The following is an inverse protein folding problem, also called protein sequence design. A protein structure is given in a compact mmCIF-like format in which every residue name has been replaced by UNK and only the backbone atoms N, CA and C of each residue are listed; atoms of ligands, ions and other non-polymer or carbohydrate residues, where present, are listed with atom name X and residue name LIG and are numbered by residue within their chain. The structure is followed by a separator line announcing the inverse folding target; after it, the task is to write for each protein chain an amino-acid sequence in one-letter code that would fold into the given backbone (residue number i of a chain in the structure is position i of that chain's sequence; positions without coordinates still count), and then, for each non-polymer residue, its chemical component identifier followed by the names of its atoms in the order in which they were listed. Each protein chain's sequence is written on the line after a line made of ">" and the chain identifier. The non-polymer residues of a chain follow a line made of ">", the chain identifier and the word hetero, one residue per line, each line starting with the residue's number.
data_IF_107874815820
#
_entry.id   IF_107874815820
#
_cell.length_a   1.000
_cell.length_b   1.000
_cell.length_c   1.000
_cell.angle_alpha   90.00
_cell.angle_beta   90.00
_cell.angle_gamma   90.00
#
_symmetry.space_group_name_H-M   'P 1'
#
loop_
_entity.id
_entity.type
_entity.pdbx_description
1 polymer ?
#
# COMPACT_ATOMS: atom_id res chain seq x y z
N UNK A 1 -16.62 12.56 7.66
CA UNK A 1 -16.20 10.89 7.78
C UNK A 1 -14.92 10.78 7.68
N UNK A 2 -13.80 10.32 7.97
CA UNK A 2 -12.48 10.29 8.08
C UNK A 2 -12.25 9.90 6.71
N UNK A 3 -11.10 10.53 6.26
CA UNK A 3 -10.63 10.11 4.61
C UNK A 3 -9.42 9.18 4.87
N UNK A 4 -9.38 8.78 3.69
CA UNK A 4 -7.80 7.71 3.53
C UNK A 4 -7.20 8.36 2.20
N UNK A 5 -5.94 9.09 2.29
CA UNK A 5 -5.20 9.35 1.02
C UNK A 5 -4.39 8.26 0.76
N UNK A 6 -4.58 8.06 -0.03
CA UNK A 6 -3.27 7.08 -1.03
C UNK A 6 -2.05 7.73 -1.82
N UNK A 7 -0.89 7.50 -1.58
CA UNK A 7 -0.03 8.34 -2.50
C UNK A 7 0.74 6.78 -2.80
N UNK A 8 0.87 7.09 -4.19
CA UNK A 8 1.67 5.61 -4.72
C UNK A 8 1.86 5.89 -6.04
N UNK A 9 2.22 5.44 -7.04
CA UNK A 9 2.48 5.00 -8.62
C UNK A 9 1.50 4.42 -8.79
N UNK A 10 0.61 5.01 -10.14
CA UNK A 10 -0.30 4.37 -11.30
C UNK A 10 0.70 3.52 -12.12
N UNK A 11 -0.09 2.29 -12.81
CA UNK A 11 0.81 1.55 -13.58
C UNK A 11 -0.51 0.64 -14.25
N UNK A 12 -0.62 0.66 -15.84
CA UNK A 12 -1.51 -0.21 -16.20
C UNK A 12 -0.37 -1.73 -16.64
N UNK A 13 -0.92 -2.65 -15.86
CA UNK A 13 -0.77 -3.79 -15.62
C UNK A 13 -1.05 -4.77 -17.18
N UNK A 14 -0.50 -5.23 -17.62
CA UNK A 14 -0.26 -6.44 -19.06
C UNK A 14 -0.28 -7.83 -18.51
N UNK A 15 -1.22 -8.74 -18.16
CA UNK A 15 -1.33 -9.72 -17.79
C UNK A 15 -1.26 -11.08 -19.09
N UNK A 16 0.09 -11.74 -18.86
CA UNK A 16 0.58 -12.59 -20.03
C UNK A 16 0.19 -14.05 -19.68
N UNK A 17 -0.22 -14.91 -19.88
CA UNK A 17 0.32 -16.30 -20.09
C UNK A 17 -0.04 -16.73 -20.91
N UNK A 18 1.08 -18.44 -21.32
CA UNK A 18 1.15 -18.70 -22.13
C UNK A 18 1.97 -18.10 -22.88
N UNK A 19 2.49 -16.57 -23.01
CA UNK A 19 3.10 -16.08 -24.24
C UNK A 19 1.75 -15.13 -24.65
N UNK A 20 0.60 -15.31 -23.98
CA UNK A 20 -0.80 -14.34 -24.74
C UNK A 20 -1.03 -13.21 -23.83
N UNK A 21 -1.12 -12.02 -24.16
CA UNK A 21 -1.64 -11.46 -23.28
C UNK A 21 -3.45 -11.47 -22.94
N UNK A 22 -3.46 -11.74 -21.44
CA UNK A 22 -4.94 -12.35 -21.43
C UNK A 22 -6.24 -11.06 -20.74
N UNK A 23 -5.33 -10.20 -20.06
CA UNK A 23 -5.94 -8.96 -19.30
C UNK A 23 -4.94 -7.44 -19.36
N UNK A 24 -5.37 -6.92 -19.22
CA UNK A 24 -5.31 -5.68 -18.42
C UNK A 24 -5.78 -5.00 -17.47
N UNK A 25 -4.76 -4.79 -16.66
CA UNK A 25 -5.64 -3.87 -15.30
C UNK A 25 -5.02 -3.10 -14.74
N UNK A 26 -5.74 -1.94 -14.14
CA UNK A 26 -4.96 -0.55 -13.41
C UNK A 26 -4.47 -1.07 -12.28
N UNK A 27 -3.12 -0.66 -11.71
CA UNK A 27 -2.40 -1.20 -10.41
C UNK A 27 -1.43 -0.22 -9.99
N UNK A 28 -0.78 -0.22 -9.07
CA UNK A 28 0.05 -0.23 -8.10
C UNK A 28 -0.30 -0.22 -6.85
N UNK A 29 0.85 -0.63 -6.05
CA UNK A 29 0.50 -0.75 -4.46
C UNK A 29 -0.69 -0.35 -4.17
N UNK A 30 -0.34 1.29 -3.16
CA UNK A 30 -0.90 2.36 -2.89
C UNK A 30 -2.41 2.13 -3.41
N UNK A 31 -2.31 2.28 -4.98
CA UNK A 31 -3.69 2.28 -6.29
C UNK A 31 -4.61 1.08 -5.67
N UNK A 32 -3.90 -0.19 -5.68
CA UNK A 32 -4.60 -1.19 -5.85
C UNK A 32 -5.36 -1.16 -3.86
N UNK A 33 -5.00 -1.28 -3.08
CA UNK A 33 -5.25 -0.44 -1.77
C UNK A 33 -7.02 0.72 -1.23
N UNK A 34 -6.31 1.93 -2.28
CA UNK A 34 -7.40 2.53 -2.82
C UNK A 34 -8.74 2.34 -3.35
N UNK A 35 -8.25 1.38 -4.55
CA UNK A 35 -9.36 0.85 -5.22
C UNK A 35 -10.15 -0.05 -4.01
N UNK A 36 -9.65 -0.97 -3.68
CA UNK A 36 -10.45 -2.51 -2.63
C UNK A 36 -11.10 -0.97 -0.62
N UNK A 37 -10.19 -0.02 -0.90
CA UNK A 37 -11.14 0.60 0.50
C UNK A 37 -12.40 1.41 -0.31
N UNK A 38 -12.03 2.60 -1.47
CA UNK A 38 -13.60 2.87 -2.03
C UNK A 38 -14.62 1.73 -2.73
N UNK A 39 -14.07 0.45 -2.94
CA UNK A 39 -15.27 -0.54 -3.04
C UNK A 39 -16.36 -0.40 -1.88
N UNK A 40 -15.30 -0.36 -0.49
CA UNK A 40 -15.68 -0.92 0.39
C UNK A 40 -16.58 0.49 1.60
N UNK A 41 -16.45 1.44 0.78
CA UNK A 41 -17.64 2.42 0.58
C UNK A 41 -16.12 3.57 1.61
N UNK A 42 -15.48 3.75 1.47
CA UNK A 42 -14.35 4.44 2.54
C UNK A 42 -14.51 6.00 1.65
N UNK A 43 -14.41 7.31 2.46
CA UNK A 43 -14.04 8.08 1.92
C UNK A 43 -12.50 7.79 1.06
N UNK A 44 -11.97 7.71 0.22
CA UNK A 44 -10.52 7.42 -0.19
C UNK A 44 -10.78 8.45 -1.15
N UNK A 45 -9.48 9.02 -1.71
CA UNK A 45 -8.46 10.09 -2.33
C UNK A 45 -6.99 9.56 -2.89
N UNK A 46 -6.63 9.73 -3.92
CA UNK A 46 -5.16 9.67 -4.49
C UNK A 46 -4.34 10.55 -4.88
N UNK A 47 -3.03 10.76 -4.62
CA UNK A 47 -2.08 11.33 -5.28
C UNK A 47 -1.02 10.82 -5.90
N UNK A 48 -0.91 10.93 -7.40
CA UNK A 48 -0.48 9.97 -7.86
C UNK A 48 0.29 11.11 -9.31
N UNK A 49 0.43 10.71 -10.28
CA UNK A 49 0.88 11.05 -11.62
C UNK A 49 0.23 10.25 -12.59
N UNK A 50 -0.06 10.31 -13.61
CA UNK A 50 -0.29 9.94 -15.26
C UNK A 50 0.18 10.59 -16.19
N UNK A 51 0.33 10.08 -17.36
CA UNK A 51 0.45 10.64 -18.62
C UNK A 51 -0.67 11.28 -19.41
N UNK A 52 -0.76 12.14 -19.74
CA UNK A 52 -2.02 12.40 -21.11
C UNK A 52 -1.85 11.86 -22.59
N UNK A 53 -2.68 10.74 -21.78
CA UNK A 53 -2.45 9.57 -22.66
C UNK A 53 -4.21 8.75 -22.34
N UNK A 54 -4.31 7.46 -23.30
CA UNK A 54 -5.66 6.88 -22.94
C UNK A 54 -5.63 5.81 -21.68
N UNK A 55 -4.15 5.21 -21.21
CA UNK A 55 -4.19 5.28 -20.49
C UNK A 55 -4.41 5.95 -18.62
N UNK A 56 -3.88 6.88 -19.11
CA UNK A 56 -3.80 7.92 -17.60
C UNK A 56 -5.24 8.10 -17.78
N UNK A 57 -6.11 8.88 -19.01
CA UNK A 57 -7.63 8.81 -18.92
C UNK A 57 -8.69 7.48 -18.01
N UNK A 58 -8.43 6.74 -18.62
CA UNK A 58 -8.72 4.50 -18.37
C UNK A 58 -8.09 4.88 -16.18
N UNK A 59 -7.13 4.78 -16.23
CA UNK A 59 -6.26 4.44 -14.64
C UNK A 59 -7.63 5.82 -13.97
N UNK A 60 -7.32 7.18 -14.55
CA UNK A 60 -8.58 7.94 -13.93
C UNK A 60 -10.06 7.37 -13.40
N UNK A 61 -10.82 7.09 -14.52
CA UNK A 61 -11.79 6.96 -14.82
C UNK A 61 -11.93 5.89 -14.03
N UNK A 62 -10.89 4.57 -14.12
CA UNK A 62 -11.26 3.55 -13.14
C UNK A 62 -10.97 3.43 -11.34
N UNK A 63 -10.22 4.92 -11.11
CA UNK A 63 -10.37 5.36 -9.63
C UNK A 63 -11.59 5.52 -9.16
N UNK A 64 -12.73 6.45 -10.39
CA UNK A 64 -13.84 7.35 -10.14
C UNK A 64 -14.75 6.00 -10.07
N UNK A 65 -15.01 5.23 -10.98
CA UNK A 65 -15.88 4.26 -10.59
C UNK A 65 -15.49 3.19 -9.92
N UNK A 66 -14.34 3.48 -8.99
CA UNK A 66 -14.50 2.03 -7.81
C UNK A 66 -14.54 3.02 -6.15
N UNK A 67 -15.42 4.50 -6.36
CA UNK A 67 -15.41 5.13 -5.25
C UNK A 67 -14.09 6.25 -4.69
N UNK A 68 -13.02 6.08 -5.78
CA UNK A 68 -12.04 6.86 -4.92
C UNK A 68 -12.20 8.34 -6.08
N UNK A 69 -11.45 9.47 -5.12
CA UNK A 69 -11.43 10.93 -5.67
C UNK A 69 -9.92 10.82 -6.78
N UNK A 70 -10.00 11.22 -7.74
CA UNK A 70 -8.59 11.22 -8.58
C UNK A 70 -8.31 12.98 -9.25
N UNK A 71 -8.75 13.56 -8.19
CA UNK A 71 -8.22 14.88 -8.32
C UNK A 71 -6.95 15.51 -8.11
N UNK A 72 -6.53 14.78 -7.49
CA UNK A 72 -4.56 14.92 -6.99
C UNK A 72 -3.73 13.85 -7.93
N UNK A 73 -4.25 13.56 -8.80
CA UNK A 73 -4.07 12.93 -9.63
C UNK A 73 -3.45 13.36 -10.58
N UNK A 74 -1.96 13.92 -10.83
CA UNK A 74 -1.20 15.02 -11.84
C UNK A 74 -1.20 14.54 -13.22
N UNK A 75 -1.58 15.05 -14.28
CA UNK A 75 -1.15 15.02 -15.61
C UNK A 75 -0.71 15.40 -16.44
N UNK A 76 0.56 14.54 -16.88
CA UNK A 76 1.90 15.55 -17.52
C UNK A 76 1.70 15.38 -18.99
N UNK A 77 1.42 16.19 -19.81
CA UNK A 77 1.32 16.45 -20.95
C UNK A 77 2.11 15.53 -21.88
N UNK A 78 3.08 15.97 -21.60
CA UNK A 78 4.56 15.42 -22.59
C UNK A 78 5.18 13.81 -22.26
N UNK A 79 4.16 13.03 -21.64
CA UNK A 79 4.32 11.65 -20.94
C UNK A 79 3.89 10.80 -21.18
N UNK A 80 4.21 9.62 -21.30
CA UNK A 80 3.23 8.53 -21.30
C UNK A 80 2.76 8.01 -19.77
N UNK A 81 1.65 7.30 -19.50
CA UNK A 81 1.41 6.32 -18.35
C UNK A 81 2.19 5.35 -18.79
N UNK A 82 2.69 4.75 -17.23
CA UNK A 82 3.68 3.49 -17.17
C UNK A 82 2.74 2.34 -17.63
N UNK A 83 3.69 1.26 -17.86
CA UNK A 83 2.84 -0.03 -18.12
C UNK A 83 3.81 -0.74 -17.65
N UNK A 84 3.28 -2.22 -17.31
CA UNK A 84 3.79 -3.18 -16.65
C UNK A 84 3.58 -4.75 -18.22
N UNK A 85 4.80 -5.23 -18.42
CA UNK A 85 4.10 -6.39 -18.83
C UNK A 85 4.55 -7.54 -17.42
N UNK A 86 3.41 -8.26 -17.06
CA UNK A 86 3.14 -9.24 -15.91
C UNK A 86 2.90 -10.39 -16.59
N UNK A 87 4.14 -11.41 -16.72
CA UNK A 87 4.41 -12.88 -16.73
C UNK A 87 4.17 -13.90 -16.03
N UNK A 88 3.08 -14.79 -16.23
CA UNK A 88 2.31 -15.69 -14.94
C UNK A 88 3.12 -16.63 -15.68
N UNK A 89 3.84 -17.85 -14.46
CA UNK A 89 3.69 -18.86 -14.76
C UNK A 89 2.77 -19.76 -13.86
N UNK A 90 3.34 -21.10 -14.12
CA UNK A 90 2.37 -22.46 -14.16
C UNK A 90 1.64 -22.21 -12.57
N UNK A 91 2.80 -21.63 -11.53
CA UNK A 91 1.71 -21.42 -10.22
C UNK A 91 1.15 -19.98 -10.28
N UNK A 92 0.64 -19.16 -11.02
CA UNK A 92 0.51 -17.27 -11.24
C UNK A 92 1.37 -17.20 -10.25
N UNK A 93 2.36 -17.01 -10.25
CA UNK A 93 3.73 -15.80 -9.87
C UNK A 93 3.65 -15.49 -11.18
N UNK A 94 3.70 -13.46 -10.93
CA UNK A 94 4.16 -13.02 -12.14
C UNK A 94 5.58 -12.53 -11.61
N UNK A 95 6.68 -12.75 -13.63
CA UNK A 95 7.77 -12.08 -13.34
C UNK A 95 7.40 -10.75 -14.06
N UNK A 96 7.94 -9.40 -13.26
CA UNK A 96 7.30 -8.22 -13.92
C UNK A 96 8.56 -7.68 -14.95
N UNK A 97 8.04 -6.67 -15.83
CA UNK A 97 8.84 -5.95 -16.90
C UNK A 97 8.08 -4.22 -16.93
N UNK A 98 8.53 -3.62 -16.54
CA UNK A 98 8.30 -2.31 -16.73
C UNK A 98 8.54 -1.04 -17.70
N UNK A 99 7.91 -0.89 -17.91
CA UNK A 99 8.11 0.49 -19.45
C UNK A 99 7.56 1.92 -18.88
N UNK A 100 8.44 2.74 -17.73
CA UNK A 100 7.84 3.96 -17.62
C UNK A 100 8.78 4.80 -18.07
N UNK A 101 7.99 5.83 -18.34
CA UNK A 101 8.51 7.42 -18.79
C UNK A 101 9.33 7.45 -17.49
N UNK A 102 10.19 8.87 -17.60
CA UNK A 102 10.94 9.31 -16.24
C UNK A 102 9.79 10.03 -15.23
N UNK A 103 9.51 9.63 -13.76
CA UNK A 103 9.19 10.22 -13.02
C UNK A 103 9.86 12.13 -13.00
N UNK A 104 8.55 12.66 -13.00
CA UNK A 104 8.61 14.17 -13.17
C UNK A 104 9.28 14.78 -12.15
N UNK A 105 10.03 15.18 -12.12
CA UNK A 105 10.98 16.70 -10.92
C UNK A 105 9.89 16.98 -10.42
N UNK A 106 8.47 17.38 -10.73
CA UNK A 106 7.55 18.32 -10.35
C UNK A 106 6.04 16.99 -10.11
N UNK A 107 5.92 16.61 -9.07
CA UNK A 107 4.74 15.79 -8.95
C UNK A 107 3.89 17.02 -7.80
N UNK A 108 2.98 17.88 -9.68
CA UNK A 108 2.48 18.77 -8.73
C UNK A 108 0.71 18.28 -8.21
N UNK A 109 0.15 18.60 -6.82
CA UNK A 109 -1.12 18.04 -6.70
C UNK A 109 -1.32 19.60 -5.46
N UNK A 110 -2.73 19.70 -5.85
CA UNK A 110 -3.83 20.66 -5.03
C UNK A 110 -3.49 19.83 -3.34
N UNK A 111 -2.39 20.61 -1.97
CA UNK A 111 -2.50 19.86 -0.95
C UNK A 111 -4.15 19.06 -0.68
N UNK A 112 -4.38 18.16 -0.64
CA UNK A 112 -5.64 18.29 0.55
C UNK A 112 -5.61 18.63 1.96
N UNK A 113 -6.90 18.95 1.92
CA UNK A 113 -7.33 19.00 3.52
C UNK A 113 -7.00 18.24 4.58
N UNK A 114 -6.61 18.01 5.70
CA UNK A 114 -6.29 16.61 6.24
C UNK A 114 -6.61 17.80 7.52
N UNK A 115 -7.44 16.42 8.19
CA UNK A 115 -8.13 16.92 9.95
C UNK A 115 -7.78 15.62 10.53
N UNK A 116 -7.96 15.99 11.75
CA UNK A 116 -7.26 14.74 12.78
C UNK A 116 -8.05 13.31 12.40
N UNK A 117 -7.09 12.41 12.71
CA UNK A 117 -7.70 10.89 12.57
C UNK A 117 -7.33 10.49 10.90
N UNK A 118 -7.69 11.29 10.04
CA UNK A 118 -7.46 11.21 8.89
C UNK A 118 -5.99 10.08 8.73
N UNK A 119 -6.17 9.37 7.39
CA UNK A 119 -5.47 8.38 6.95
C UNK A 119 -4.40 8.53 5.76
N UNK A 120 -2.92 8.16 5.97
CA UNK A 120 -2.44 8.76 4.52
C UNK A 120 -2.15 6.77 5.06
N UNK A 121 -1.85 6.37 3.87
CA UNK A 121 -1.38 4.99 3.12
C UNK A 121 -0.47 5.68 2.24
N UNK A 122 1.07 4.83 2.20
CA UNK A 122 2.23 5.38 1.17
C UNK A 122 2.94 4.55 1.29
N UNK A 123 4.43 4.27 0.44
CA UNK A 123 5.10 3.71 0.32
C UNK A 123 5.56 3.01 -0.75
N UNK A 124 6.36 1.94 -1.14
CA UNK A 124 6.77 1.20 -2.31
C UNK A 124 8.20 1.97 -3.08
N UNK A 125 8.44 2.11 -3.74
CA UNK A 125 9.68 2.94 -4.48
C UNK A 125 9.00 4.30 -4.64
N UNK A 126 7.98 4.76 -4.93
CA UNK A 126 7.37 6.03 -5.16
C UNK A 126 7.54 6.71 -4.23
N UNK A 127 7.64 6.34 -3.32
CA UNK A 127 7.75 7.42 -1.24
C UNK A 127 9.09 7.19 -1.27
N UNK A 128 10.45 6.20 -1.75
CA UNK A 128 11.69 6.53 -1.86
C UNK A 128 12.05 7.40 -2.70
N UNK A 129 11.33 7.44 -3.93
CA UNK A 129 11.97 8.04 -5.43
C UNK A 129 12.89 9.36 -4.81
N UNK A 130 14.04 9.54 -4.95
CA UNK A 130 14.29 11.07 -5.29
C UNK A 130 13.90 11.87 -5.82
N UNK A 131 13.41 11.91 -6.97
CA UNK A 131 12.75 12.82 -7.57
C UNK A 131 11.14 13.37 -6.92
N UNK A 132 10.84 12.57 -6.64
CA UNK A 132 9.39 12.96 -6.27
C UNK A 132 9.64 13.37 -4.78
N UNK A 133 10.69 12.81 -4.10
CA UNK A 133 11.00 12.99 -2.98
C UNK A 133 10.10 14.25 -1.64
N UNK A 134 11.05 15.22 -2.61
CA UNK A 134 10.50 16.34 -1.50
C UNK A 134 9.07 16.45 -1.50
N UNK A 135 8.35 16.56 -2.33
CA UNK A 135 6.81 16.65 -2.59
C UNK A 135 5.95 15.71 -1.23
N UNK A 136 6.63 13.99 -1.56
CA UNK A 136 6.32 13.39 -0.54
C UNK A 136 6.86 13.57 0.78
N UNK A 137 7.52 13.33 1.36
CA UNK A 137 7.88 14.63 2.17
C UNK A 137 7.19 15.71 2.90
N UNK A 138 6.97 16.43 2.13
CA UNK A 138 6.54 18.26 2.78
C UNK A 138 4.99 17.41 3.07
N UNK A 139 4.91 16.59 2.31
CA UNK A 139 3.08 16.29 2.44
C UNK A 139 3.06 15.08 3.51
N UNK A 140 4.25 14.42 3.93
CA UNK A 140 3.77 13.74 4.73
C UNK A 140 4.07 14.24 6.21
N UNK A 141 5.16 15.13 6.23
CA UNK A 141 5.21 16.17 8.06
C UNK A 141 4.22 17.03 7.89
N UNK A 142 3.09 18.05 6.50
CA UNK A 142 1.98 18.80 6.84
C UNK A 142 1.13 17.63 7.20
N UNK A 143 0.75 16.09 6.78
CA UNK A 143 -0.38 15.28 7.34
C UNK A 143 -0.12 15.12 8.92
N UNK A 144 1.64 14.70 8.87
CA UNK A 144 1.63 14.20 10.79
C UNK A 144 1.44 15.39 11.46
N UNK A 145 2.05 16.90 11.20
CA UNK A 145 1.54 18.24 11.93
C UNK A 145 0.00 18.33 12.08
N UNK A 146 -1.17 17.45 11.71
CA UNK A 146 -2.16 17.56 11.01
C UNK A 146 -3.25 16.81 12.04
N UNK A 147 -2.11 16.02 12.92
CA UNK A 147 -2.95 14.52 13.61
C UNK A 147 -3.32 13.40 12.20
N UNK A 148 -2.84 13.53 11.43
CA UNK A 148 -3.36 12.27 10.56
C UNK A 148 -2.84 11.01 11.01
N UNK A 149 -2.98 9.42 10.71
CA UNK A 149 -2.46 8.50 10.68
C UNK A 149 -1.81 8.06 9.81
N UNK A 150 -0.46 7.81 9.75
CA UNK A 150 0.85 7.10 8.67
C UNK A 150 0.87 6.10 8.59
N UNK A 151 0.34 5.58 7.74
CA UNK A 151 0.39 4.12 7.18
C UNK A 151 1.73 3.34 6.18
N UNK A 152 2.80 3.33 6.69
CA UNK A 152 4.20 2.53 5.38
C UNK A 152 3.77 1.62 5.04
N UNK A 153 3.62 1.35 3.88
CA UNK A 153 4.02 0.25 3.55
C UNK A 153 5.25 0.26 2.74
N UNK A 154 6.41 -0.86 2.67
CA UNK A 154 7.94 -0.96 2.58
C UNK A 154 7.96 -1.34 0.92
N UNK A 155 7.11 -2.16 1.02
CA UNK A 155 6.81 -3.17 -0.48
C UNK A 155 7.98 -2.59 -1.88
N UNK A 156 9.16 -3.05 -1.06
CA UNK A 156 10.59 -3.19 -1.73
C UNK A 156 10.68 -3.66 -3.01
N UNK A 157 11.05 -3.97 -4.06
CA UNK A 157 11.38 -4.95 -5.31
C UNK A 157 12.51 -4.63 -5.22
N UNK A 158 13.47 -6.10 -5.59
CA UNK A 158 14.87 -6.48 -5.99
C UNK A 158 15.09 -5.95 -7.54
N UNK A 159 14.38 -5.05 -7.95
CA UNK A 159 14.78 -4.63 -9.12
C UNK A 159 15.31 -3.10 -8.58
N UNK A 160 15.11 -2.32 -7.39
CA UNK A 160 15.59 -1.69 -7.23
C UNK A 160 16.57 -2.00 -6.37
N UNK A 161 17.16 -2.80 -5.90
CA UNK A 161 18.20 -3.43 -4.75
C UNK A 161 19.59 -2.67 -5.26
N UNK A 162 20.15 -2.09 -6.19
CA UNK A 162 21.15 -1.86 -7.38
C UNK A 162 21.51 -0.06 -6.34
N UNK A 163 20.16 0.26 -5.87
CA UNK A 163 19.38 1.89 -5.57
C UNK A 163 19.66 1.68 -3.86
N UNK A 164 19.62 0.59 -3.25
CA UNK A 164 19.24 1.03 -1.80
C UNK A 164 20.42 1.86 -0.72
N UNK A 165 21.47 2.10 -1.16
CA UNK A 165 22.56 2.96 -0.41
C UNK A 165 22.13 4.35 -0.89
N UNK A 166 21.27 4.59 -1.92
CA UNK A 166 20.73 6.10 -2.21
C UNK A 166 19.64 6.42 -2.12
N UNK A 167 18.71 5.22 -1.50
CA UNK A 167 17.44 5.65 -0.98
C UNK A 167 17.16 5.63 0.69
N UNK A 168 18.32 5.03 1.25
CA UNK A 168 18.42 4.78 2.45
C UNK A 168 18.05 6.08 3.76
N UNK A 169 18.38 6.79 3.01
CA UNK A 169 17.81 8.13 3.82
C UNK A 169 16.42 8.35 3.88
N UNK A 170 15.74 8.25 2.33
CA UNK A 170 14.59 8.39 2.24
C UNK A 170 13.55 6.85 2.95
N UNK A 171 14.36 6.09 3.12
CA UNK A 171 13.65 5.21 4.32
C UNK A 171 13.42 5.24 5.36
N UNK A 172 14.73 5.93 6.07
CA UNK A 172 15.11 5.99 7.07
C UNK A 172 13.68 7.74 7.94
N UNK A 173 13.56 8.59 7.43
CA UNK A 173 12.25 9.56 7.02
C UNK A 173 11.13 8.56 6.92
N UNK A 174 10.56 7.94 5.95
CA UNK A 174 9.71 7.42 6.22
C UNK A 174 8.92 6.64 7.21
N UNK A 175 10.35 5.72 8.04
CA UNK A 175 10.42 4.95 9.22
C UNK A 175 9.97 6.04 10.18
N UNK A 176 10.32 7.06 10.70
CA UNK A 176 10.38 8.25 11.60
C UNK A 176 8.84 8.78 11.48
N UNK A 177 8.28 9.12 9.98
CA UNK A 177 7.16 9.69 9.66
C UNK A 177 5.82 8.68 10.34
N UNK A 178 6.15 7.56 9.95
CA UNK A 178 5.29 6.20 10.22
C UNK A 178 4.68 6.00 11.74
N UNK A 179 3.10 6.05 12.06
CA UNK A 179 2.85 5.15 12.96
C UNK A 179 2.78 3.96 12.89
N UNK A 180 2.92 3.26 11.57
CA UNK A 180 2.47 1.79 11.23
C UNK A 180 3.53 1.81 10.31
N UNK A 181 4.51 0.43 10.58
CA UNK A 181 6.04 0.09 9.67
C UNK A 181 5.04 -1.49 8.78
N UNK A 182 4.70 -1.69 7.63
CA UNK A 182 4.06 -3.11 7.19
C UNK A 182 5.21 -2.98 6.02
N UNK A 183 5.66 -4.37 6.14
CA UNK A 183 6.42 -5.46 5.01
C UNK A 183 6.55 -6.71 5.21
N UNK A 184 6.98 -7.19 4.09
CA UNK A 184 7.40 -8.60 3.82
C UNK A 184 8.34 -9.09 4.12
N UNK A 185 8.46 -10.43 4.60
CA UNK A 185 9.65 -10.77 4.89
C UNK A 185 10.59 -11.10 3.76
N UNK A 186 10.24 -11.09 2.64
CA UNK A 186 10.89 -10.71 1.00
C UNK A 186 11.52 -9.36 1.11
N UNK A 187 10.83 -8.18 1.47
CA UNK A 187 11.00 -7.29 1.58
C UNK A 187 12.15 -6.62 2.32
N UNK A 188 12.43 -7.43 3.71
CA UNK A 188 12.75 -7.72 4.85
C UNK A 188 14.90 -8.09 4.21
N UNK A 189 14.53 -8.81 3.39
CA UNK A 189 15.63 -9.73 3.23
C UNK A 189 16.26 -9.33 2.13
N UNK A 190 15.82 -8.56 1.47
CA UNK A 190 16.48 -7.59 0.21
C UNK A 190 16.82 -6.67 0.91
N UNK A 191 16.11 -5.83 1.83
CA UNK A 191 16.90 -4.46 2.39
C UNK A 191 18.01 -5.01 3.25
N UNK A 192 17.71 -5.83 4.44
CA UNK A 192 18.64 -5.76 5.59
C UNK A 192 19.36 -7.41 5.46
N UNK A 193 19.25 -8.20 4.79
CA UNK A 193 19.72 -9.43 4.41
C UNK A 193 18.93 -10.17 5.98
N UNK A 194 18.37 -9.84 6.60
CA UNK A 194 17.11 -10.65 7.53
C UNK A 194 15.99 -10.43 7.57
N UNK A 195 15.30 -11.93 7.06
CA UNK A 195 13.83 -12.31 6.68
C UNK A 195 13.07 -12.11 7.97
N UNK A 196 13.86 -12.26 9.69
CA UNK A 196 12.92 -12.60 10.32
C UNK A 196 12.55 -11.17 11.35
N UNK A 197 11.27 -11.40 11.56
CA UNK A 197 10.27 -10.20 11.95
C UNK A 197 11.15 -9.58 13.41
N UNK A 198 11.70 -10.48 14.24
CA UNK A 198 12.08 -10.18 15.17
C UNK A 198 13.43 -9.50 15.34
N UNK A 199 14.37 -9.94 14.20
CA UNK A 199 15.40 -9.18 14.09
C UNK A 199 15.65 -8.10 13.00
N UNK A 200 14.79 -8.18 12.07
CA UNK A 200 14.09 -6.71 11.80
C UNK A 200 13.88 -5.46 12.80
N UNK A 201 12.96 -5.94 13.34
CA UNK A 201 11.98 -5.04 14.53
C UNK A 201 13.42 -4.59 15.17
N UNK A 202 14.00 -5.36 15.98
CA UNK A 202 14.90 -4.96 16.73
C UNK A 202 16.05 -4.32 16.89
N UNK A 203 16.64 -4.62 15.23
CA UNK A 203 18.05 -3.71 14.56
C UNK A 203 17.57 -2.30 13.74
N UNK A 204 16.04 -2.57 13.15
CA UNK A 204 16.06 -1.85 12.17
C UNK A 204 14.63 -0.80 12.29
N UNK A 205 14.10 -1.28 12.96
CA UNK A 205 12.87 -0.45 12.15
C UNK A 205 12.36 0.28 13.84
N UNK A 206 12.69 -0.72 15.58
CA UNK A 206 12.16 -0.24 16.65
C UNK A 206 12.56 1.21 17.12
N UNK A 207 14.05 1.34 16.41
CA UNK A 207 14.06 3.13 17.14
C UNK A 207 13.19 4.17 16.05
N UNK A 208 12.31 3.85 14.95
CA UNK A 208 12.07 4.95 14.57
C UNK A 208 10.67 4.53 14.48
N UNK A 209 9.71 3.13 14.59
CA UNK A 209 8.55 3.09 14.40
C UNK A 209 8.46 1.96 15.68
N UNK A 210 7.76 1.98 16.58
CA UNK A 210 7.39 1.10 16.89
C UNK A 210 6.05 -0.18 16.58
N UNK A 211 5.51 0.13 15.59
CA UNK A 211 3.96 -0.57 15.37
C UNK A 211 4.77 -0.93 13.96
N UNK A 212 5.03 -2.54 14.30
CA UNK A 212 5.45 -3.36 13.11
C UNK A 212 4.62 -4.39 12.63
N UNK A 213 4.49 -4.91 11.78
CA UNK A 213 3.89 -5.70 10.76
C UNK A 213 4.56 -6.45 9.75
N UNK A 214 4.75 -7.69 9.93
CA UNK A 214 5.84 -8.33 8.96
C UNK A 214 4.68 -9.62 8.35
N UNK A 215 4.56 -9.46 7.26
CA UNK A 215 3.66 -10.57 6.44
C UNK A 215 4.73 -11.58 5.88
N UNK A 216 4.00 -13.11 5.62
CA UNK A 216 5.05 -14.14 5.37
C UNK A 216 4.30 -15.00 4.29
N UNK A 217 3.50 -14.32 3.13
CA UNK A 217 2.54 -15.10 2.64
C UNK A 217 1.66 -16.13 2.72
N UNK A 218 2.01 -17.38 3.06
CA UNK A 218 0.98 -18.27 3.32
C UNK A 218 1.52 -18.69 5.49
N UNK A 219 2.71 -18.17 5.27
CA UNK A 219 3.10 -18.11 7.00
C UNK A 219 2.21 -17.10 8.05
N UNK A 220 2.03 -17.02 9.21
CA UNK A 220 1.49 -16.27 9.93
C UNK A 220 2.15 -14.53 9.82
N UNK A 221 1.11 -13.79 10.58
CA UNK A 221 1.61 -12.52 10.23
C UNK A 221 2.54 -11.93 11.72
N UNK A 222 3.38 -11.62 11.63
CA UNK A 222 4.02 -11.12 13.15
C UNK A 222 3.78 -9.79 13.49
N UNK A 223 3.61 -9.45 14.29
CA UNK A 223 3.26 -8.32 14.87
C UNK A 223 4.43 -7.91 16.34
N UNK A 224 4.78 -6.46 16.42
CA UNK A 224 5.54 -6.31 17.31
C UNK A 224 4.84 -5.10 17.34
N UNK A 225 4.49 -4.64 18.56
CA UNK A 225 4.54 -3.18 18.79
C UNK A 225 5.17 -2.63 20.49
N UNK A 226 4.88 -1.53 21.00
CA UNK A 226 5.82 -0.57 21.93
C UNK A 226 5.15 -1.83 23.32
N UNK A 227 5.54 -1.48 24.41
CA UNK A 227 5.47 -2.48 25.95
C UNK A 227 6.07 -3.96 25.66
N UNK A 228 6.50 -4.05 24.71
CA UNK A 228 7.16 -5.83 24.65
C UNK A 228 6.25 -6.66 23.73
N UNK A 229 4.93 -5.96 23.50
CA UNK A 229 3.71 -6.54 22.97
C UNK A 229 4.55 -7.47 21.32
N UNK A 230 4.21 -8.15 21.28
CA UNK A 230 4.70 -10.07 20.07
C UNK A 230 3.51 -10.84 20.33
N UNK A 231 2.97 -10.91 18.98
CA UNK A 231 1.79 -11.66 18.33
C UNK A 231 2.26 -12.28 17.27
N UNK A 232 1.74 -13.80 17.02
CA UNK A 232 1.93 -14.22 15.62
C UNK A 232 0.15 -14.61 15.23
N UNK A 233 -0.03 -14.19 14.01
CA UNK A 233 -1.52 -14.23 13.96
C UNK A 233 -1.42 -15.34 12.21
N UNK A 234 -2.00 -16.53 12.66
CA UNK A 234 -2.47 -18.05 11.52
C UNK A 234 -3.07 -16.78 10.54
N UNK A 235 -2.09 -17.23 8.88
CA UNK A 235 -3.04 -17.00 7.75
C UNK A 235 -3.93 -18.01 7.80
N UNK A 236 -5.36 -17.30 6.92
CA UNK A 236 -6.12 -18.67 6.28
C UNK A 236 -5.71 -19.25 5.16
N UNK A 237 -5.51 -20.68 5.69
CA UNK A 237 -4.89 -21.88 4.52
C UNK A 237 -5.77 -21.82 3.67
N UNK A 238 -5.70 -21.09 2.07
CA UNK A 238 -6.59 -21.40 0.94
C UNK A 238 -5.22 -22.03 -0.25
N UNK A 239 -5.96 -22.01 -0.96
CA UNK A 239 -5.45 -22.35 -2.36
C UNK A 239 -5.65 -21.24 -3.21
N UNK A 240 -5.02 -20.34 -3.17
CA UNK A 240 -4.90 -19.18 -4.14
C UNK A 240 -4.92 -19.26 -5.72
N UNK A 241 -5.77 -18.45 -6.53
CA UNK A 241 -5.90 -18.16 -7.75
C UNK A 241 -4.73 -17.26 -8.29
N UNK A 242 -4.40 -15.90 -6.98
CA UNK A 242 -3.26 -15.35 -7.57
C UNK A 242 -2.76 -14.61 -6.34
N UNK A 243 -1.72 -14.15 -5.91
CA UNK A 243 -1.76 -13.77 -4.79
C UNK A 243 -1.17 -11.99 -5.26
N UNK A 244 -1.00 -11.84 -6.58
CA UNK A 244 -0.44 -10.40 -6.83
C UNK A 244 -1.90 -9.48 -6.10
N UNK A 245 -1.27 -8.31 -5.63
CA UNK A 245 -2.23 -7.22 -4.51
C UNK A 245 -2.47 -7.82 -3.15
N UNK A 246 -1.83 -9.06 -2.93
CA UNK A 246 -2.59 -9.61 -1.67
C UNK A 246 -1.87 -9.12 -0.20
N UNK A 247 -1.06 -8.36 -0.58
CA UNK A 247 -0.04 -7.37 -0.11
C UNK A 247 -1.14 -5.79 0.39
N UNK A 248 -1.21 -5.57 -0.87
CA UNK A 248 -1.74 -4.18 -0.93
C UNK A 248 -3.14 -4.09 -0.32
N UNK A 249 -4.08 -5.63 -0.56
CA UNK A 249 -5.10 -5.29 0.07
C UNK A 249 -4.71 -5.86 1.72
N UNK A 250 -3.93 -5.86 2.28
CA UNK A 250 -3.69 -6.40 3.49
C UNK A 250 -3.67 -5.34 4.20
N UNK A 251 -3.03 -3.93 3.35
CA UNK A 251 -3.02 -3.20 3.83
C UNK A 251 -4.06 -1.89 3.83
N UNK A 252 -5.22 -2.54 2.58
CA UNK A 252 -6.11 -2.23 3.05
C UNK A 252 -7.53 -2.38 3.85
N UNK A 253 -7.40 -3.33 3.81
CA UNK A 253 -8.13 -4.38 5.03
C UNK A 253 -7.59 -3.59 6.66
N UNK A 254 -6.50 -3.44 6.70
CA UNK A 254 -6.00 -2.88 8.12
C UNK A 254 -6.62 -1.45 7.98
N UNK A 255 -6.28 -0.42 7.14
CA UNK A 255 -6.78 0.95 7.14
C UNK A 255 -8.43 0.82 7.68
N UNK A 256 -9.34 -0.04 6.42
CA UNK A 256 -10.74 -0.26 7.00
C UNK A 256 -10.76 -0.37 8.26
N UNK A 257 -9.73 -1.34 8.79
CA UNK A 257 -10.10 -1.94 10.42
C UNK A 257 -10.51 -0.97 11.15
N UNK A 258 -9.36 0.06 11.20
CA UNK A 258 -8.96 1.76 11.53
C UNK A 258 -9.86 2.28 11.59
N UNK A 259 -10.81 2.54 10.40
CA UNK A 259 -11.91 3.13 10.25
C UNK A 259 -13.57 2.83 11.24
N UNK A 260 -13.42 1.54 10.47
CA UNK A 260 -14.61 0.79 10.80
C UNK A 260 -14.52 0.52 13.16
N UNK A 261 -13.16 0.41 13.69
CA UNK A 261 -13.36 0.41 14.82
C UNK A 261 -13.12 2.03 15.41
N UNK A 262 -13.06 2.75 14.94
CA UNK A 262 -13.07 4.07 15.09
C UNK A 262 -11.36 4.57 15.85
N UNK A 263 -10.64 4.16 15.75
CA UNK A 263 -9.10 3.81 15.94
C UNK A 263 -8.79 5.29 15.74
N UNK A 264 -8.33 6.29 16.76
CA UNK A 264 -8.25 7.53 16.70
C UNK A 264 -5.93 7.77 16.79
N UNK A 265 -6.21 8.84 16.75
CA UNK A 265 -4.75 9.38 16.77
C UNK A 265 -4.49 9.03 18.29
N UNK A 266 -5.31 9.87 19.32
CA UNK A 266 -5.11 9.27 20.68
C UNK A 266 -4.98 7.72 20.74
N UNK A 267 -5.88 6.59 20.22
CA UNK A 267 -5.43 5.16 20.79
C UNK A 267 -4.12 4.73 20.08
N UNK A 268 -3.67 5.18 19.14
CA UNK A 268 -2.21 5.20 18.41
C UNK A 268 -1.12 5.44 19.11
N UNK A 269 -1.44 6.87 20.15
CA UNK A 269 -0.47 7.51 20.88
C UNK A 269 -0.40 6.82 22.06
N UNK A 270 -1.74 6.47 22.63
CA UNK A 270 -1.70 5.56 24.15
C UNK A 270 -0.91 3.92 23.86
N UNK A 271 -0.88 3.56 22.64
CA UNK A 271 -1.13 2.32 22.22
C UNK A 271 -1.86 1.66 22.68
N UNK A 272 -2.03 0.81 21.30
CA UNK A 272 -3.46 -0.34 20.57
C UNK A 272 -3.37 -1.41 21.93
N UNK A 273 -4.67 -1.91 22.23
CA UNK A 273 -4.51 -3.42 23.19
C UNK A 273 -4.70 -4.29 22.38
N UNK A 274 -4.85 -5.60 22.60
CA UNK A 274 -4.28 -6.62 22.31
C UNK A 274 -5.87 -6.45 20.73
N UNK A 275 -6.66 -6.64 21.78
CA UNK A 275 -8.23 -6.98 20.98
C UNK A 275 -8.35 -5.77 19.61
N UNK A 276 -8.10 -4.55 19.64
CA UNK A 276 -8.22 -3.71 18.76
C UNK A 276 -6.37 -4.59 17.47
N UNK A 277 -5.41 -4.97 17.80
CA UNK A 277 -4.43 -5.17 16.86
C UNK A 277 -5.32 -6.17 16.64
N UNK A 278 -6.18 -7.78 16.78
CA UNK A 278 -6.58 -8.51 16.60
C UNK A 278 -7.76 -8.03 15.53
N UNK A 279 -8.49 -7.44 15.73
CA UNK A 279 -9.56 -6.88 15.25
C UNK A 279 -9.34 -6.01 13.85
N UNK A 280 -7.83 -5.34 13.36
CA UNK A 280 -7.36 -4.99 12.62
C UNK A 280 -6.82 -6.25 11.61
N UNK A 281 -6.15 -7.10 12.53
CA UNK A 281 -5.83 -8.32 11.62
C UNK A 281 -6.34 -9.28 10.94
N UNK A 282 -7.93 -9.19 12.04
CA UNK A 282 -8.85 -9.99 11.49
C UNK A 282 -9.06 -9.22 9.76
N UNK A 283 -9.80 -7.92 9.95
CA UNK A 283 -9.93 -6.94 8.74
C UNK A 283 -9.16 -7.50 7.62
N UNK A 284 -7.59 -7.08 8.10
CA UNK A 284 -6.35 -7.26 6.86
C UNK A 284 -6.37 -8.69 5.81
N UNK A 285 -6.46 -9.90 7.45
CA UNK A 285 -6.39 -10.99 6.67
C UNK A 285 -7.68 -11.37 5.45
N UNK A 286 -8.95 -10.70 5.76
CA UNK A 286 -9.95 -11.04 5.11
C UNK A 286 -9.61 -10.24 3.70
N UNK A 287 -9.72 -8.61 3.90
CA UNK A 287 -9.07 -8.19 2.68
C UNK A 287 -8.13 -8.98 1.41
N UNK A 288 -7.02 -9.30 2.56
CA UNK A 288 -6.02 -10.28 1.73
C UNK A 288 -6.72 -11.45 0.92
N UNK A 289 -7.49 -11.99 1.77
CA UNK A 289 -7.88 -13.52 1.42
C UNK A 289 -9.00 -13.62 0.36
N UNK A 290 -10.06 -12.05 0.09
CA UNK A 290 -10.53 -12.39 -0.86
C UNK A 290 -10.00 -11.73 -2.03
N UNK A 291 -9.04 -11.02 -2.32
CA UNK A 291 -7.83 -10.34 -3.27
C UNK A 291 -7.45 -11.78 -4.05
N UNK A 292 -6.69 -12.87 -3.17
CA UNK A 292 -6.30 -13.51 -3.62
C UNK A 292 -7.28 -15.43 -4.18
N UNK A 293 -8.71 -14.77 -4.57
CA UNK A 293 -9.42 -15.53 -4.95
C UNK A 293 -9.74 -15.40 -6.27
N UNK A 294 -9.35 -14.12 -7.22
CA UNK A 294 -9.05 -13.63 -8.55
C UNK A 294 -7.74 -13.18 -8.79
N UNK A 295 -8.23 -13.05 -10.04
CA UNK A 295 -6.85 -12.85 -11.26
C UNK A 295 -6.24 -11.40 -10.78
N UNK A 296 -7.61 -10.41 -10.28
CA UNK A 296 -7.71 -8.68 -10.19
C UNK A 296 -7.09 -8.69 -8.75
N UNK A 297 -6.18 -7.19 -8.64
CA UNK A 297 -5.07 -6.75 -7.61
C UNK A 297 -5.64 -6.24 -6.66
N UNK A 298 -7.45 -6.63 -6.55
CA UNK A 298 -8.13 -5.70 -4.99
C UNK A 298 -9.70 -6.85 -5.39
N UNK A 299 -10.06 -6.22 -4.13
CA UNK A 299 -11.43 -6.99 -3.46
C UNK A 299 -12.43 -6.74 -4.91
N UNK A 300 -13.70 -8.07 -4.47
CA UNK A 300 -14.26 -7.96 -5.72
C UNK A 300 -15.48 -6.82 -4.90
N UNK A 301 -16.28 -6.37 -5.97
CA UNK A 301 -17.59 -5.26 -5.85
C UNK A 301 -18.69 -5.78 -4.99
N UNK A 302 -18.90 -7.14 -4.58
CA UNK A 302 -19.67 -8.00 -3.80
C UNK A 302 -19.02 -7.99 -2.72
N UNK A 303 -17.75 -7.97 -2.06
CA UNK A 303 -17.22 -8.15 -0.81
C UNK A 303 -16.63 -6.43 -0.77
N UNK A 304 -16.97 -5.76 -1.44
CA UNK A 304 -16.91 -3.75 -0.97
C UNK A 304 -17.99 -3.65 -0.48
N UNK A 305 -19.30 -4.40 -0.47
CA UNK A 305 -20.28 -3.85 -0.54
C UNK A 305 -20.55 -4.21 0.43
N UNK A 306 -20.25 -5.77 0.84
CA UNK A 306 -20.92 -5.72 2.03
C UNK A 306 -19.79 -5.93 3.25
N UNK A 307 -18.82 -5.24 3.06
CA UNK A 307 -17.69 -4.59 4.09
C UNK A 307 -18.68 -3.00 4.33
N UNK A 308 -19.30 -2.51 3.28
CA UNK A 308 -19.49 -1.00 3.29
C UNK A 308 -20.84 -1.04 3.94
N UNK A 309 -21.17 -1.72 5.24
CA UNK A 309 -22.52 -2.60 5.83
C UNK A 309 -21.81 -2.62 7.26
N UNK A 310 -20.41 -2.54 7.25
CA UNK A 310 -19.58 -2.39 8.35
C UNK A 310 -19.45 -1.76 8.80
N UNK A 311 -19.82 -0.16 8.06
CA UNK A 311 -18.66 1.37 8.51
C UNK A 311 -20.24 1.80 8.98
#
# INVERSE_FOLDING_TARGET
>A
MRKVIGIGETVLDIIFKNGKPIEAVPGGSSFNAVISLGRAGVNASFISEAGNDRIGEYVIQFLRDNGVNADNVSIFPDSKSPLSLAFLDENNNADYIFYKDHPHDQLEFATPEINPDDIVLFGSFFALNPVVRPQVAGFLEYAKSRGAILYYDINFRSSHQHEIMKITPNLIENLEHADFVRGSHEDFGILYKKPEADKVYNAEISFYCKKFICTQGAEPVEVRAENGFAKSYPSEKMKPVSTIGAGDNFNAGFVFGLIKDGITREDIDRGLSEAQWDSLLVSAQEFSTECCKDIYNYVSKEFGERKNLEL
#
